data_IF_376314811745
#
_entry.id   IF_376314811745
#
_cell.length_a   1.000
_cell.length_b   1.000
_cell.length_c   1.000
_cell.angle_alpha   90.00
_cell.angle_beta   90.00
_cell.angle_gamma   90.00
#
_symmetry.space_group_name_H-M   'P 1'
#
loop_
_entity.id
_entity.type
_entity.pdbx_description
1 polymer ?
#
# COMPACT_ATOMS: atom_id res chain seq x y z
N UNK A 1 26.19 -27.03 -7.81
CA UNK A 1 26.06 -28.18 -6.72
C UNK A 1 25.23 -27.89 -5.93
N UNK A 2 25.15 -27.23 -5.15
CA UNK A 2 23.95 -27.18 -3.95
C UNK A 2 22.80 -27.76 -3.95
N UNK A 3 22.13 -26.33 -4.67
CA UNK A 3 21.15 -26.92 -5.46
C UNK A 3 20.24 -28.20 -6.41
N UNK A 4 21.78 -28.54 -7.10
CA UNK A 4 21.67 -30.00 -7.69
C UNK A 4 21.30 -31.07 -6.66
N UNK A 5 21.48 -30.70 -5.78
CA UNK A 5 21.30 -31.70 -4.49
C UNK A 5 19.40 -32.30 -4.14
N UNK A 6 18.70 -31.34 -4.25
CA UNK A 6 17.62 -30.97 -4.14
C UNK A 6 16.96 -30.86 -5.15
N UNK A 7 17.41 -31.25 -6.39
CA UNK A 7 16.68 -31.35 -7.89
C UNK A 7 15.88 -32.67 -8.10
N UNK A 8 14.72 -32.34 -8.65
CA UNK A 8 13.80 -33.77 -8.85
C UNK A 8 13.73 -33.72 -10.41
N UNK A 9 13.97 -35.13 -10.94
CA UNK A 9 13.45 -35.24 -12.51
C UNK A 9 12.02 -35.68 -12.35
N UNK A 10 11.10 -34.77 -12.76
CA UNK A 10 9.36 -35.59 -13.08
C UNK A 10 9.55 -35.61 -14.54
N UNK A 11 9.10 -37.12 -14.91
CA UNK A 11 8.65 -37.39 -16.19
C UNK A 11 7.18 -37.58 -16.74
N UNK A 12 6.50 -36.66 -17.13
CA UNK A 12 5.07 -36.59 -17.58
C UNK A 12 4.53 -37.07 -19.18
N UNK A 13 3.26 -37.93 -19.45
CA UNK A 13 3.06 -38.58 -20.54
C UNK A 13 2.04 -37.41 -20.94
N UNK A 14 1.99 -37.25 -22.29
CA UNK A 14 1.15 -36.35 -22.92
C UNK A 14 -0.32 -36.32 -22.08
N UNK A 15 -0.74 -35.09 -21.50
CA UNK A 15 -1.96 -34.74 -20.56
C UNK A 15 -1.97 -35.11 -19.17
N UNK A 16 -0.67 -35.16 -18.43
CA UNK A 16 -0.57 -35.49 -16.75
C UNK A 16 -0.53 -34.38 -16.94
N UNK A 17 -0.92 -33.53 -15.66
CA UNK A 17 -0.57 -32.80 -14.68
C UNK A 17 1.10 -32.25 -14.47
N UNK A 18 1.43 -31.03 -14.61
CA UNK A 18 2.50 -30.64 -13.27
C UNK A 18 2.19 -30.40 -12.33
N UNK A 19 1.10 -29.47 -12.11
CA UNK A 19 0.47 -28.80 -11.22
C UNK A 19 -0.69 -28.40 -11.54
N UNK A 20 -1.81 -28.13 -10.32
CA UNK A 20 -3.31 -27.59 -10.56
C UNK A 20 -3.62 -26.89 -9.48
N UNK A 21 -4.58 -25.85 -9.70
CA UNK A 21 -5.49 -24.96 -8.55
C UNK A 21 -5.57 -25.64 -7.15
N UNK A 22 -4.50 -25.48 -6.33
CA UNK A 22 -5.07 -25.63 -4.54
C UNK A 22 -3.50 -26.56 -4.17
N UNK A 23 -2.81 -27.10 -5.55
CA UNK A 23 -1.28 -27.53 -5.10
C UNK A 23 -0.57 -26.65 -4.78
N UNK A 24 0.73 -27.04 -3.92
CA UNK A 24 1.81 -26.13 -3.46
C UNK A 24 2.61 -25.57 -4.57
N UNK A 25 2.50 -24.10 -4.73
CA UNK A 25 3.33 -23.09 -5.11
C UNK A 25 4.89 -22.66 -4.68
N UNK A 26 5.62 -24.53 -4.23
CA UNK A 26 7.07 -24.15 -3.87
C UNK A 26 8.06 -24.46 -4.29
N UNK A 27 7.93 -24.92 -5.48
CA UNK A 27 9.10 -24.88 -6.48
C UNK A 27 9.20 -24.42 -7.56
N UNK A 28 10.82 -24.17 -8.36
CA UNK A 28 10.72 -23.79 -9.74
C UNK A 28 10.83 -24.87 -10.38
N UNK A 29 9.88 -24.70 -11.27
CA UNK A 29 10.25 -25.83 -12.42
C UNK A 29 10.60 -25.23 -13.75
N UNK A 30 11.67 -26.08 -14.36
CA UNK A 30 12.18 -26.20 -15.72
C UNK A 30 12.04 -27.18 -16.88
N UNK A 31 11.41 -26.79 -18.00
CA UNK A 31 11.34 -27.95 -18.81
C UNK A 31 13.25 -28.16 -19.94
N UNK A 32 12.80 -29.43 -19.30
CA UNK A 32 14.38 -30.02 -19.72
C UNK A 32 13.98 -31.09 -21.52
N UNK A 33 12.67 -31.22 -21.56
CA UNK A 33 12.38 -31.62 -23.26
C UNK A 33 11.07 -31.83 -22.55
N UNK A 34 10.70 -31.65 -23.78
CA UNK A 34 8.61 -31.67 -24.41
C UNK A 34 8.16 -30.27 -24.02
N UNK A 35 7.04 -29.95 -23.46
CA UNK A 35 6.34 -28.96 -23.90
C UNK A 35 4.58 -29.19 -22.87
N UNK A 36 5.00 -27.95 -22.05
CA UNK A 36 4.02 -28.07 -20.84
C UNK A 36 3.03 -26.76 -21.50
N UNK A 37 1.84 -27.15 -21.04
CA UNK A 37 1.14 -25.68 -21.42
C UNK A 37 0.74 -25.15 -19.51
N UNK A 38 0.47 -24.07 -19.84
CA UNK A 38 -0.26 -23.30 -18.75
C UNK A 38 -1.65 -22.45 -18.83
N UNK A 39 -2.35 -22.82 -18.28
CA UNK A 39 -3.54 -21.85 -18.75
C UNK A 39 -5.00 -21.43 -16.91
N UNK A 40 -5.67 -20.84 -17.53
CA UNK A 40 -6.83 -20.57 -16.10
C UNK A 40 -8.24 -21.27 -16.92
N UNK A 41 -8.43 -22.44 -15.56
CA UNK A 41 -9.71 -22.69 -16.12
C UNK A 41 -10.71 -21.95 -15.17
N UNK A 42 -11.95 -21.44 -16.06
CA UNK A 42 -12.71 -20.43 -15.35
C UNK A 42 -13.82 -21.66 -14.73
N UNK A 43 -14.79 -20.87 -14.46
CA UNK A 43 -16.04 -21.50 -13.21
C UNK A 43 -16.88 -22.03 -14.23
N UNK A 44 -17.52 -21.49 -15.85
CA UNK A 44 -17.95 -21.68 -17.45
C UNK A 44 -17.18 -23.10 -17.97
N UNK A 45 -15.97 -23.56 -17.40
CA UNK A 45 -15.21 -24.41 -17.86
C UNK A 45 -14.53 -24.29 -18.97
N UNK A 46 -14.23 -23.02 -19.30
CA UNK A 46 -13.75 -22.42 -20.61
C UNK A 46 -12.10 -22.11 -19.57
N UNK A 47 -11.00 -22.01 -21.05
CA UNK A 47 -9.39 -22.13 -20.29
C UNK A 47 -8.91 -21.36 -21.34
N UNK A 48 -8.41 -20.47 -20.82
CA UNK A 48 -7.47 -19.62 -21.11
C UNK A 48 -6.27 -19.90 -21.31
N UNK A 49 -5.51 -19.74 -22.37
CA UNK A 49 -3.94 -20.30 -22.61
C UNK A 49 -3.47 -18.96 -22.29
N UNK A 50 -1.99 -19.13 -21.11
CA UNK A 50 -1.37 -18.22 -20.28
C UNK A 50 -0.06 -18.52 -21.66
N UNK A 51 0.50 -19.66 -21.23
CA UNK A 51 2.03 -19.62 -21.70
C UNK A 51 2.10 -20.78 -22.18
N UNK A 52 3.02 -21.46 -23.60
CA UNK A 52 3.36 -22.70 -24.19
C UNK A 52 4.81 -22.45 -23.08
N UNK A 53 5.05 -23.58 -22.34
CA UNK A 53 6.88 -23.44 -21.92
C UNK A 53 7.35 -24.49 -23.00
N UNK A 54 8.41 -24.11 -23.23
CA UNK A 54 9.69 -25.23 -23.82
C UNK A 54 10.73 -25.45 -23.42
N UNK A 55 11.21 -26.38 -23.80
CA UNK A 55 12.95 -26.87 -23.32
C UNK A 55 13.57 -25.32 -22.87
N UNK A 56 14.03 -25.26 -21.74
CA UNK A 56 14.82 -24.04 -20.87
C UNK A 56 14.37 -22.76 -20.48
N UNK A 57 12.78 -23.43 -20.90
CA UNK A 57 12.15 -22.34 -20.25
C UNK A 57 11.34 -22.55 -18.58
N UNK A 58 10.89 -22.11 -17.96
CA UNK A 58 10.49 -21.91 -16.35
C UNK A 58 9.25 -22.08 -16.28
N UNK A 59 8.74 -22.42 -15.39
CA UNK A 59 7.34 -22.49 -15.02
C UNK A 59 6.89 -22.25 -13.38
N UNK A 60 7.07 -20.75 -13.25
CA UNK A 60 7.10 -20.30 -11.80
C UNK A 60 6.93 -18.51 -12.03
N UNK A 61 6.20 -18.12 -11.06
CA UNK A 61 6.12 -16.85 -10.08
C UNK A 61 7.20 -16.72 -9.65
N UNK A 62 7.86 -15.52 -9.53
CA UNK A 62 9.38 -15.00 -8.97
C UNK A 62 8.02 -14.48 -7.96
N UNK A 63 6.92 -14.04 -7.68
CA UNK A 63 6.14 -12.92 -6.48
C UNK A 63 6.16 -14.38 -5.80
N UNK A 64 5.76 -15.78 -6.17
CA UNK A 64 5.62 -17.13 -5.37
C UNK A 64 7.30 -17.30 -4.37
N UNK A 65 8.19 -16.69 -4.95
CA UNK A 65 9.34 -16.85 -4.44
C UNK A 65 9.88 -16.39 -4.06
N UNK A 66 9.32 -15.17 -3.46
CA UNK A 66 9.21 -14.19 -2.04
C UNK A 66 8.53 -14.63 -1.27
N UNK A 67 7.31 -14.94 -0.81
CA UNK A 67 6.27 -15.69 -0.64
C UNK A 67 6.65 -16.89 0.49
N UNK A 68 7.42 -17.78 -0.69
CA UNK A 68 7.94 -18.95 -0.07
C UNK A 68 9.26 -18.91 0.85
N UNK A 69 10.29 -18.06 0.63
CA UNK A 69 11.00 -17.74 1.49
C UNK A 69 10.85 -17.21 2.13
N UNK A 70 9.79 -16.21 2.68
CA UNK A 70 9.28 -15.52 3.42
C UNK A 70 8.80 -16.36 4.59
N UNK A 71 8.61 -17.82 4.58
CA UNK A 71 7.69 -18.79 5.07
C UNK A 71 6.60 -18.39 5.03
N UNK A 72 6.08 -18.07 4.36
CA UNK A 72 4.60 -18.19 3.81
C UNK A 72 4.16 -19.20 2.58
N UNK A 73 3.28 -20.40 3.25
CA UNK A 73 2.49 -20.99 2.80
C UNK A 73 2.00 -20.67 1.10
N UNK A 74 2.85 -20.91 0.15
CA UNK A 74 1.91 -20.40 -1.55
C UNK A 74 1.27 -21.50 -2.11
N UNK A 75 0.73 -21.03 -2.99
CA UNK A 75 -0.51 -22.06 -3.75
C UNK A 75 -1.16 -21.13 -4.85
N UNK A 76 -1.10 -22.59 -5.83
CA UNK A 76 -1.72 -22.49 -7.57
C UNK A 76 -3.15 -22.04 -7.36
N UNK A 77 -3.15 -20.62 -6.97
CA UNK A 77 -4.83 -20.19 -6.59
C UNK A 77 -5.59 -20.12 -8.20
N UNK A 78 -5.00 -19.88 -9.49
CA UNK A 78 -5.56 -19.70 -10.68
C UNK A 78 -5.30 -20.28 -11.70
N UNK A 79 -3.73 -20.97 -12.25
CA UNK A 79 -2.97 -21.39 -12.85
C UNK A 79 -3.36 -23.01 -12.85
N UNK A 80 -2.82 -23.29 -13.87
CA UNK A 80 -2.77 -25.17 -14.07
C UNK A 80 -2.26 -25.27 -15.32
N UNK A 81 -1.26 -26.27 -15.25
CA UNK A 81 -0.47 -26.76 -15.95
C UNK A 81 -0.27 -28.18 -16.32
N UNK A 82 -0.23 -28.57 -17.75
CA UNK A 82 -0.11 -29.62 -18.52
C UNK A 82 0.77 -30.32 -19.25
N UNK A 83 1.05 -31.37 -19.31
CA UNK A 83 2.18 -31.55 -20.64
C UNK A 83 1.19 -32.27 -21.49
N UNK A 84 1.91 -31.56 -22.73
CA UNK A 84 1.38 -31.25 -24.08
C UNK A 84 1.43 -32.92 -24.62
N UNK A 85 3.30 -33.14 -24.81
CA UNK A 85 3.39 -34.03 -25.19
C UNK A 85 4.58 -35.05 -24.01
N UNK A 86 5.35 -35.95 -24.19
CA UNK A 86 5.93 -36.60 -23.53
C UNK A 86 7.20 -35.49 -23.07
N UNK A 87 7.36 -35.02 -21.40
CA UNK A 87 7.74 -33.98 -21.36
C UNK A 87 9.08 -34.73 -20.01
N UNK A 88 9.89 -34.19 -19.87
CA UNK A 88 10.60 -34.26 -18.91
C UNK A 88 10.90 -32.66 -18.11
N UNK A 89 10.49 -32.87 -16.44
CA UNK A 89 10.57 -31.66 -15.92
C UNK A 89 11.28 -31.47 -14.91
N UNK A 90 12.15 -30.66 -14.77
CA UNK A 90 13.30 -30.48 -13.55
C UNK A 90 12.39 -29.74 -12.63
N UNK A 91 12.25 -29.88 -11.05
CA UNK A 91 11.71 -29.54 -9.91
C UNK A 91 12.82 -29.49 -8.87
N UNK A 92 12.76 -28.20 -9.00
CA UNK A 92 13.77 -27.32 -7.71
C UNK A 92 13.16 -25.80 -6.33
N UNK A 93 12.96 -27.24 -4.96
CA UNK A 93 12.28 -26.51 -4.44
C UNK A 93 13.00 -25.20 -4.20
N UNK A 94 11.92 -23.95 -3.57
CA UNK A 94 12.25 -22.89 -3.30
C UNK A 94 13.40 -23.21 -1.88
N UNK A 95 12.91 -23.50 -1.11
CA UNK A 95 13.83 -23.88 0.23
C UNK A 95 14.96 -24.30 -0.22
N UNK A 96 15.80 -24.91 -1.22
CA UNK A 96 16.91 -24.93 -0.99
C UNK A 96 17.74 -23.67 -1.75
N UNK A 97 17.10 -23.05 -2.09
CA UNK A 97 17.87 -21.79 -2.34
C UNK A 97 17.90 -20.81 -0.72
N UNK A 98 17.84 -21.26 0.46
CA UNK A 98 18.15 -21.17 1.45
C UNK A 98 19.82 -21.16 1.53
N UNK A 99 20.24 -22.52 1.31
CA UNK A 99 21.79 -22.68 1.46
C UNK A 99 22.03 -21.92 0.80
N UNK A 100 22.56 -21.44 -0.38
CA UNK A 100 22.77 -20.57 -0.67
C UNK A 100 22.70 -18.60 -0.63
N UNK A 101 21.83 -18.70 -0.04
CA UNK A 101 21.66 -17.14 0.62
C UNK A 101 22.39 -16.78 1.69
N UNK A 102 22.02 -18.17 2.63
CA UNK A 102 22.76 -18.27 3.85
C UNK A 102 24.15 -18.21 3.71
N UNK A 103 25.23 -18.93 2.83
CA UNK A 103 26.35 -18.25 2.50
C UNK A 103 26.60 -17.17 1.79
N UNK A 104 26.21 -16.81 0.89
CA UNK A 104 26.25 -16.08 0.30
C UNK A 104 25.16 -14.71 0.20
N UNK A 105 24.98 -13.81 0.92
CA UNK A 105 23.36 -12.80 1.21
C UNK A 105 23.43 -11.51 0.45
N UNK A 106 24.72 -11.74 -0.56
CA UNK A 106 24.66 -10.55 -1.07
C UNK A 106 23.58 -10.70 -2.21
N UNK A 107 24.01 -12.67 -2.70
CA UNK A 107 22.93 -13.00 -4.00
C UNK A 107 21.43 -13.00 -3.57
N UNK A 108 20.95 -13.15 -2.39
CA UNK A 108 19.91 -13.21 -1.71
C UNK A 108 19.34 -11.62 -2.03
N UNK A 109 20.38 -10.50 -1.69
CA UNK A 109 19.56 -9.40 -1.91
C UNK A 109 19.68 -8.74 -2.92
N UNK A 110 20.64 -9.33 -4.18
CA UNK A 110 20.53 -9.20 -5.59
C UNK A 110 19.31 -9.95 -6.20
N UNK A 111 19.28 -11.10 -6.08
CA UNK A 111 17.62 -11.67 -6.56
C UNK A 111 16.66 -11.60 -6.20
N UNK A 112 16.18 -10.96 -4.74
CA UNK A 112 15.19 -10.07 -4.22
C UNK A 112 14.95 -8.62 -5.06
N UNK A 113 15.93 -7.92 -5.58
CA UNK A 113 15.99 -6.70 -5.83
C UNK A 113 15.85 -6.82 -7.31
N UNK A 114 16.11 -7.89 -8.15
CA UNK A 114 15.78 -8.30 -9.18
C UNK A 114 14.85 -8.37 -9.53
N UNK A 115 13.88 -9.20 -9.12
CA UNK A 115 12.58 -9.68 -8.93
C UNK A 115 11.54 -8.26 -8.64
N UNK A 116 11.96 -7.36 -7.87
CA UNK A 116 11.04 -5.88 -7.08
C UNK A 116 11.71 -4.96 -8.86
N UNK A 117 12.22 -5.07 -9.17
CA UNK A 117 12.46 -4.51 -10.11
C UNK A 117 12.02 -4.96 -11.37
N UNK A 118 11.81 -6.29 -11.33
CA UNK A 118 10.86 -6.98 -13.00
C UNK A 118 9.38 -6.40 -12.63
N UNK A 119 8.89 -6.50 -11.33
CA UNK A 119 7.94 -6.32 -10.77
C UNK A 119 7.39 -4.91 -11.18
N UNK A 120 8.16 -3.48 -11.18
CA UNK A 120 8.42 -2.20 -11.68
C UNK A 120 7.89 -2.09 -12.75
N UNK A 121 9.39 -2.76 -13.41
CA UNK A 121 9.36 -1.86 -14.41
C UNK A 121 8.72 -2.62 -15.63
N UNK A 122 8.58 -4.28 -15.70
CA UNK A 122 7.77 -5.16 -16.74
C UNK A 122 6.03 -5.38 -16.33
N UNK A 123 6.09 -5.69 -15.34
CA UNK A 123 4.49 -5.85 -14.41
C UNK A 123 3.56 -4.75 -14.04
N UNK A 124 3.77 -3.80 -13.73
CA UNK A 124 3.65 -2.65 -13.39
C UNK A 124 3.25 -1.74 -14.34
N UNK A 125 4.08 -1.60 -15.46
CA UNK A 125 4.54 -0.90 -16.26
C UNK A 125 3.31 -1.44 -17.37
N UNK A 126 3.85 -2.71 -18.08
CA UNK A 126 2.86 -3.24 -18.35
C UNK A 126 1.28 -3.29 -18.41
N UNK A 127 0.66 -3.87 -16.90
CA UNK A 127 -0.60 -3.66 -16.85
C UNK A 127 -0.90 -2.57 -16.82
N UNK A 128 -0.33 -1.18 -16.65
CA UNK A 128 -0.28 0.27 -16.46
C UNK A 128 -0.92 0.86 -17.63
N UNK A 129 0.20 0.39 -18.67
CA UNK A 129 0.42 1.16 -19.85
C UNK A 129 0.04 0.26 -21.09
N UNK A 130 -0.57 -0.60 -21.54
CA UNK A 130 -1.61 -1.83 -21.92
C UNK A 130 -2.89 -2.17 -21.67
N UNK A 131 -3.24 -1.92 -19.95
CA UNK A 131 -4.31 -2.70 -19.76
C UNK A 131 -4.93 -1.60 -19.13
N UNK A 132 -4.56 -0.17 -18.75
CA UNK A 132 -5.21 0.71 -18.00
C UNK A 132 -5.43 0.18 -16.80
N UNK A 133 -5.17 -0.71 -16.26
CA UNK A 133 -5.00 -0.89 -14.67
C UNK A 133 -4.16 -0.85 -13.97
N UNK A 134 -5.09 0.09 -12.57
CA UNK A 134 -4.55 0.90 -11.77
C UNK A 134 -4.51 0.50 -10.47
N UNK A 135 -6.09 0.88 -10.25
CA UNK A 135 -6.51 0.43 -8.77
C UNK A 135 -6.89 -1.07 -8.60
N UNK A 136 -7.18 -1.90 -9.48
CA UNK A 136 -6.80 -3.59 -9.59
C UNK A 136 -5.66 -4.39 -9.37
N UNK A 137 -4.50 -3.67 -9.17
CA UNK A 137 -3.27 -3.68 -9.23
C UNK A 137 -2.85 -4.32 -7.69
N UNK A 138 -3.67 -3.47 -6.40
CA UNK A 138 -3.83 -3.82 -5.21
C UNK A 138 -4.62 -4.59 -4.48
N UNK A 139 -4.89 -5.39 -3.24
CA UNK A 139 -5.67 -5.60 -2.89
C UNK A 139 -5.95 -5.03 -1.39
N UNK A 140 -7.40 -3.85 -1.89
CA UNK A 140 -7.55 -3.11 -0.42
C UNK A 140 -8.43 -3.47 0.43
N UNK A 141 -7.97 -5.04 1.13
CA UNK A 141 -8.62 -5.79 2.05
C UNK A 141 -7.38 -6.58 3.22
N UNK A 142 -6.14 -6.09 3.58
CA UNK A 142 -5.10 -6.04 3.94
C UNK A 142 -5.43 -6.39 5.27
N UNK A 143 -6.51 -7.73 5.81
CA UNK A 143 -6.59 -7.86 7.31
C UNK A 143 -5.43 -8.07 8.12
N UNK A 144 -5.56 -7.02 9.01
CA UNK A 144 -4.94 -7.14 9.87
C UNK A 144 -5.02 -7.99 10.84
N UNK A 145 -3.51 -8.86 10.76
CA UNK A 145 -2.84 -10.19 11.78
C UNK A 145 -3.36 -9.80 13.42
N UNK A 146 -4.28 -10.28 13.65
CA UNK A 146 -4.75 -10.48 15.18
C UNK A 146 -4.09 -11.30 15.64
N UNK A 147 -2.80 -11.01 16.11
CA UNK A 147 -2.02 -11.84 17.46
C UNK A 147 -3.09 -12.02 18.34
N UNK A 148 -3.17 -13.11 18.99
CA UNK A 148 -4.22 -13.63 19.54
C UNK A 148 -2.92 -13.33 21.12
N UNK A 149 -3.88 -12.18 21.98
CA UNK A 149 -2.70 -11.52 23.41
C UNK A 149 -2.00 -10.10 23.76
N UNK A 150 -3.25 -9.42 23.27
CA UNK A 150 -3.11 -7.94 24.22
C UNK A 150 -4.09 -7.42 24.97
N UNK A 151 -4.71 -7.69 26.01
CA UNK A 151 -5.70 -7.43 26.94
C UNK A 151 -5.73 -5.87 27.05
N UNK A 152 -6.97 -5.01 26.05
CA UNK A 152 -6.66 -3.36 26.75
C UNK A 152 -7.96 -3.48 27.42
N UNK A 153 -7.32 -3.42 28.66
CA UNK A 153 -8.09 -2.88 30.10
C UNK A 153 -9.20 -1.34 29.72
N UNK A 154 -10.83 -1.79 29.58
CA UNK A 154 -11.74 -1.12 29.26
C UNK A 154 -12.15 -1.37 30.21
N UNK A 155 -11.98 0.24 31.20
CA UNK A 155 -12.52 0.60 32.52
C UNK A 155 -14.00 1.20 31.98
N UNK A 156 -15.30 0.94 32.48
CA UNK A 156 -16.58 1.79 32.43
C UNK A 156 -17.85 1.05 32.83
N UNK A 157 -19.00 1.82 33.41
CA UNK A 157 -19.54 1.04 34.18
C UNK A 157 -21.01 0.39 34.01
N UNK A 158 -21.40 -0.53 34.63
CA UNK A 158 -22.44 -0.74 35.13
C UNK A 158 -24.08 -0.44 34.54
N UNK A 159 -24.56 -0.74 33.77
CA UNK A 159 -26.13 -0.87 34.15
C UNK A 159 -26.98 -2.20 33.78
N UNK A 160 -27.45 -2.60 35.29
CA UNK A 160 -28.39 -3.33 35.29
C UNK A 160 -29.47 -4.51 34.32
N UNK A 161 -29.35 -5.83 35.22
CA UNK A 161 -29.75 -7.33 34.50
C UNK A 161 -31.19 -6.70 34.53
N UNK A 162 -31.92 -7.64 33.43
CA UNK A 162 -33.32 -8.09 33.10
C UNK A 162 -32.97 -9.57 32.74
N UNK A 163 -33.86 -10.87 32.52
CA UNK A 163 -33.83 -12.20 32.09
C UNK A 163 -34.91 -12.82 31.75
N UNK A 164 -34.96 -14.06 31.03
CA UNK A 164 -35.78 -14.62 29.96
C UNK A 164 -35.74 -14.73 28.54
N UNK A 165 -36.21 -15.65 28.20
CA UNK A 165 -35.52 -16.26 26.79
C UNK A 165 -36.39 -16.31 25.33
N UNK A 166 -35.77 -17.39 24.48
CA UNK A 166 -36.31 -17.74 23.26
C UNK A 166 -36.28 -17.45 22.32
N UNK A 167 -35.36 -16.97 21.17
CA UNK A 167 -35.48 -17.84 20.06
C UNK A 167 -34.32 -18.22 19.02
N UNK A 168 -34.63 -19.00 18.25
CA UNK A 168 -33.49 -19.72 17.45
C UNK A 168 -33.72 -19.11 15.90
N UNK A 169 -32.63 -17.95 15.53
CA UNK A 169 -32.57 -18.86 14.22
C UNK A 169 -31.12 -18.47 13.35
N UNK A 170 -30.49 -19.35 12.71
CA UNK A 170 -30.07 -18.82 11.33
C UNK A 170 -29.38 -17.96 11.06
N UNK A 171 -28.11 -18.74 10.42
CA UNK A 171 -27.12 -17.59 9.65
C UNK A 171 -27.50 -17.57 8.36
N UNK A 172 -27.54 -16.78 7.44
CA UNK A 172 -27.52 -16.28 6.41
C UNK A 172 -26.62 -15.83 5.56
N UNK A 173 -25.84 -16.50 4.75
CA UNK A 173 -24.49 -15.82 3.87
C UNK A 173 -25.44 -15.73 2.13
N UNK A 174 -25.78 -14.46 2.21
CA UNK A 174 -26.53 -14.26 1.15
C UNK A 174 -25.48 -13.48 -0.27
N UNK A 175 -25.31 -14.12 -1.61
CA UNK A 175 -24.55 -13.94 -3.02
C UNK A 175 -25.03 -12.46 -3.30
N UNK A 176 -23.87 -11.47 -4.00
CA UNK A 176 -24.62 -10.68 -3.91
C UNK A 176 -24.08 -10.71 -6.09
N UNK A 177 -25.03 -10.64 -7.08
CA UNK A 177 -24.38 -10.51 -8.72
C UNK A 177 -23.59 -9.56 -9.19
N UNK A 178 -23.45 -9.80 -9.72
CA UNK A 178 -22.34 -8.61 -10.75
C UNK A 178 -23.40 -7.70 -11.47
N UNK A 179 -23.22 -6.52 -11.90
CA UNK A 179 -24.03 -5.25 -12.60
C UNK A 179 -23.70 -5.87 -14.40
N UNK A 180 -24.27 -6.54 -14.86
CA UNK A 180 -24.44 -6.07 -16.21
C UNK A 180 -24.86 -4.53 -16.94
N UNK A 181 -24.09 -4.12 -18.11
CA UNK A 181 -24.71 -3.09 -18.74
C UNK A 181 -25.07 -2.93 -20.18
N UNK A 182 -25.55 -1.78 -20.83
CA UNK A 182 -25.97 -1.55 -21.92
C UNK A 182 -28.01 -2.29 -21.90
N UNK A 183 -28.94 -1.16 -22.20
CA UNK A 183 -28.93 -0.43 -23.16
C UNK A 183 -30.21 0.81 -23.21
N UNK A 184 -29.60 2.21 -23.96
CA UNK A 184 -29.86 3.24 -24.10
C UNK A 184 -32.22 3.17 -24.13
N UNK A 185 -32.49 4.56 -24.36
CA UNK A 185 -33.31 5.80 -25.17
C UNK A 185 -35.15 5.43 -24.15
N UNK A 186 -35.62 6.44 -24.05
CA UNK A 186 -36.35 7.01 -24.48
C UNK A 186 -37.75 7.55 -23.67
N UNK A 187 -38.65 8.63 -23.81
CA UNK A 187 -39.74 9.15 -24.02
C UNK A 187 -40.53 9.11 -22.44
N UNK A 188 -41.00 10.31 -22.20
CA UNK A 188 -42.26 10.93 -21.84
C UNK A 188 -43.64 9.66 -21.77
N UNK A 189 -44.26 10.16 -20.61
CA UNK A 189 -45.47 11.39 -20.38
C UNK A 189 -46.05 11.84 -19.36
N UNK A 190 -45.58 13.09 -18.93
CA UNK A 190 -47.27 13.77 -17.79
C UNK A 190 -48.18 13.17 -16.92
N UNK A 191 -48.29 13.33 -15.77
CA UNK A 191 -49.22 14.03 -15.44
C UNK A 191 -49.47 14.57 -14.07
N UNK A 192 -50.12 15.84 -14.40
CA UNK A 192 -50.63 16.51 -12.43
C UNK A 192 -51.74 15.51 -12.35
N UNK A 193 -52.44 16.04 -11.07
CA UNK A 193 -52.97 16.97 -10.34
C UNK A 193 -52.80 16.71 -8.05
N UNK A 194 -53.27 18.04 -7.69
CA UNK A 194 -53.16 19.39 -7.70
C UNK A 194 -53.77 19.73 -6.24
N UNK A 195 -54.01 21.35 -6.06
CA UNK A 195 -54.74 22.27 -5.58
C UNK A 195 -54.17 22.32 -4.11
N UNK A 196 -53.63 23.27 -3.33
CA UNK A 196 -54.36 24.82 -3.67
C UNK A 196 -53.57 25.63 -2.54
N UNK A 197 -53.65 26.99 -1.98
CA UNK A 197 -53.45 27.98 -3.01
C UNK A 197 -53.59 29.39 -1.84
N UNK A 198 -52.82 30.35 -1.73
CA UNK A 198 -52.98 31.46 -1.38
C UNK A 198 -52.11 32.83 -1.66
N UNK A 199 -52.34 33.76 -2.06
CA UNK A 199 -51.25 35.23 -2.86
C UNK A 199 -51.56 36.32 -1.68
N UNK A 200 -51.02 37.80 -1.98
CA UNK A 200 -49.99 37.79 -2.74
C UNK A 200 -48.96 39.06 -2.31
N UNK A 201 -47.91 39.41 -3.04
CA UNK A 201 -47.03 40.42 -3.30
C UNK A 201 -47.25 41.71 -3.10
N UNK A 202 -46.24 42.64 -3.08
CA UNK A 202 -45.90 43.77 -4.00
C UNK A 202 -44.32 44.54 -3.61
N UNK A 203 -44.00 45.28 -4.66
CA UNK A 203 -42.75 46.03 -4.72
C UNK A 203 -43.48 47.43 -4.70
N UNK A 204 -42.58 48.50 -4.77
CA UNK A 204 -41.17 49.25 -5.75
C UNK A 204 -40.22 49.90 -5.10
N UNK A 205 -39.38 49.80 -5.96
CA UNK A 205 -38.40 51.14 -6.57
C UNK A 205 -38.03 52.55 -5.36
N UNK A 206 -36.94 53.14 -5.26
CA UNK A 206 -35.41 53.03 -7.21
C UNK A 206 -35.01 54.51 -6.63
N UNK A 207 -33.78 54.52 -6.90
CA UNK A 207 -32.61 55.52 -7.70
C UNK A 207 -31.91 56.51 -6.33
N UNK A 208 -30.56 57.02 -6.50
CA UNK A 208 -30.97 58.11 -6.10
C UNK A 208 -29.04 59.35 -5.85
N UNK A 209 -27.57 58.68 -5.96
CA UNK A 209 -26.56 59.09 -6.12
C UNK A 209 -26.03 60.24 -5.47
N UNK A 210 -25.18 60.70 -5.44
CA UNK A 210 -23.87 61.86 -4.82
C UNK A 210 -23.30 61.52 -3.45
N UNK A 211 -22.45 62.28 -2.60
CA UNK A 211 -21.06 61.99 -3.10
C UNK A 211 -20.26 62.99 -2.37
N UNK A 212 -18.88 62.66 -1.89
CA UNK A 212 -17.71 63.70 -1.32
C UNK A 212 -17.50 64.11 -0.40
N UNK A 213 -16.13 63.99 0.27
CA UNK A 213 -15.62 64.93 1.30
C UNK A 213 -15.85 64.87 2.55
N UNK A 214 -15.13 64.68 3.85
CA UNK A 214 -13.37 65.23 3.68
C UNK A 214 -13.11 65.59 5.19
N UNK A 215 -11.63 65.48 5.17
CA UNK A 215 -10.78 65.78 6.11
C UNK A 215 -11.00 66.65 7.34
N UNK A 216 -10.50 66.51 8.35
CA UNK A 216 -9.57 66.85 9.08
C UNK A 216 -10.03 67.94 10.15
N UNK A 217 -9.12 67.77 11.49
CA UNK A 217 -9.19 69.18 12.23
C UNK A 217 -10.24 68.40 14.05
N UNK A 218 -9.46 68.65 14.97
CA UNK A 218 -9.14 68.75 15.82
C UNK A 218 -9.04 70.24 16.97
N UNK A 219 -8.40 69.95 18.20
CA UNK A 219 -8.56 70.60 19.36
C UNK A 219 -9.25 69.92 20.38
N UNK A 220 -8.64 69.26 21.29
CA UNK A 220 -9.07 68.99 22.48
C UNK A 220 -7.88 69.52 23.47
N UNK A 221 -8.25 70.30 23.64
CA UNK A 221 -7.09 70.91 24.80
C UNK A 221 -7.54 70.76 26.57
N UNK A 222 -6.76 70.24 27.56
CA UNK A 222 -6.91 70.02 28.95
C UNK A 222 -6.01 69.29 29.78
N UNK A 223 -4.83 70.22 29.78
CA UNK A 223 -3.74 69.41 30.74
C UNK A 223 -4.43 69.74 32.11
N UNK A 224 -4.25 68.55 33.36
CA UNK A 224 -3.89 68.82 34.31
C UNK A 224 -3.28 67.42 35.15
N UNK A 225 -1.34 67.74 34.93
CA UNK A 225 -0.68 67.32 36.50
C UNK A 225 -1.19 66.03 37.35
N UNK A 226 -0.09 64.92 36.93
CA UNK A 226 0.61 64.55 37.90
C UNK A 226 0.11 64.11 39.39
N UNK A 227 -0.09 62.55 39.23
CA UNK A 227 0.35 62.14 40.98
C UNK A 227 1.34 60.92 40.50
N UNK A 228 2.51 60.76 41.63
CA UNK A 228 3.76 59.48 41.42
C UNK A 228 3.73 59.12 42.85
N UNK A 229 3.50 58.16 42.34
CA UNK A 229 3.85 56.79 43.22
C UNK A 229 3.85 55.72 43.07
N UNK A 230 5.60 55.30 42.84
CA UNK A 230 6.11 54.09 43.02
C UNK A 230 5.39 52.87 44.17
N UNK A 231 5.26 52.14 43.34
CA UNK A 231 4.63 51.07 43.79
C UNK A 231 5.57 50.11 43.38
N UNK A 232 6.46 49.82 44.36
CA UNK A 232 7.48 48.06 44.24
C UNK A 232 6.34 47.00 43.96
N UNK A 233 5.32 46.75 42.98
CA UNK A 233 4.00 46.01 43.40
C UNK A 233 5.20 44.15 43.12
N UNK A 234 5.60 43.54 43.79
CA UNK A 234 6.00 42.09 43.93
C UNK A 234 5.31 41.25 42.74
N UNK A 235 5.55 41.76 41.60
CA UNK A 235 4.98 40.66 40.88
C UNK A 235 5.01 39.15 40.67
N UNK A 236 3.23 38.67 40.75
CA UNK A 236 3.30 37.39 41.66
C UNK A 236 4.20 36.40 41.10
N UNK A 237 4.77 35.89 41.55
CA UNK A 237 5.34 34.68 41.74
C UNK A 237 4.34 33.53 41.89
N UNK A 238 3.62 33.21 42.73
CA UNK A 238 2.83 32.44 42.10
C UNK A 238 1.85 32.05 41.20
N UNK A 239 1.94 32.86 40.26
CA UNK A 239 0.79 32.96 38.94
C UNK A 239 2.07 32.79 37.80
N UNK A 240 3.45 32.98 37.81
CA UNK A 240 4.30 32.61 37.21
C UNK A 240 4.73 31.31 37.53
N UNK A 241 4.83 30.87 38.44
CA UNK A 241 4.95 29.53 38.69
C UNK A 241 4.19 28.47 38.45
N UNK A 242 3.15 28.64 38.43
CA UNK A 242 1.56 28.27 38.40
C UNK A 242 1.54 27.81 36.65
N UNK A 243 1.93 29.20 36.25
CA UNK A 243 2.28 28.80 34.58
C UNK A 243 3.02 28.09 34.10
N UNK A 244 4.69 28.08 34.96
CA UNK A 244 5.59 27.52 34.76
C UNK A 244 5.31 25.70 34.85
N UNK A 245 4.76 25.50 36.34
CA UNK A 245 3.83 24.33 36.20
C UNK A 245 3.68 23.75 35.25
N UNK A 246 2.26 24.26 34.92
CA UNK A 246 1.64 23.81 33.89
C UNK A 246 2.01 23.62 32.37
N UNK A 247 3.64 24.57 32.05
CA UNK A 247 3.93 24.54 31.27
C UNK A 247 5.43 23.29 31.36
N UNK A 248 5.60 22.95 32.26
CA UNK A 248 6.85 21.58 32.33
C UNK A 248 5.83 20.34 32.63
N UNK A 249 4.73 20.47 32.91
CA UNK A 249 3.71 19.24 33.18
C UNK A 249 3.56 18.87 31.30
N UNK A 250 3.03 20.02 30.69
CA UNK A 250 2.91 19.96 29.46
C UNK A 250 3.61 19.37 28.69
N UNK A 251 5.29 20.17 29.02
CA UNK A 251 6.83 19.09 28.28
C UNK A 251 6.80 18.17 29.06
N UNK A 252 6.65 17.82 30.02
CA UNK A 252 6.70 16.51 30.24
C UNK A 252 5.73 15.42 29.90
N UNK A 253 4.46 15.77 29.73
CA UNK A 253 3.39 14.89 29.06
C UNK A 253 3.36 14.79 27.45
N UNK A 254 4.14 15.46 26.70
CA UNK A 254 4.66 15.62 25.10
C UNK A 254 5.88 14.68 24.98
N UNK A 255 6.46 15.04 26.06
CA UNK A 255 7.81 14.05 25.48
C UNK A 255 7.93 12.51 26.06
N UNK A 256 6.39 12.51 27.53
CA UNK A 256 6.11 10.87 27.50
C UNK A 256 5.79 10.42 25.98
N UNK A 257 4.96 11.38 25.20
CA UNK A 257 4.01 10.74 24.33
C UNK A 257 4.84 10.25 22.95
N UNK A 258 6.05 11.27 23.30
CA UNK A 258 6.99 10.79 21.84
C UNK A 258 7.95 9.48 21.95
N UNK A 259 8.04 10.01 23.61
CA UNK A 259 8.87 8.73 23.96
C UNK A 259 8.08 7.14 23.58
N UNK A 260 6.49 7.16 24.21
CA UNK A 260 5.50 6.57 23.54
C UNK A 260 5.55 5.62 22.28
N UNK A 261 5.15 7.09 21.07
CA UNK A 261 5.49 6.81 19.89
C UNK A 261 6.68 6.70 19.12
N UNK A 262 7.85 6.25 19.46
CA UNK A 262 9.24 6.31 19.61
C UNK A 262 8.67 4.85 19.72
N UNK A 263 9.00 4.14 20.59
CA UNK A 263 8.62 2.92 21.38
C UNK A 263 7.91 2.28 19.98
N UNK A 264 6.55 2.88 19.97
CA UNK A 264 5.51 1.88 19.45
C UNK A 264 6.19 1.58 17.71
N UNK A 265 6.78 2.95 17.18
CA UNK A 265 7.77 3.22 15.78
C UNK A 265 8.53 1.89 15.84
N UNK A 266 9.51 1.86 16.90
CA UNK A 266 10.37 0.39 16.78
C UNK A 266 10.02 -1.04 16.70
N UNK A 267 8.98 -1.07 17.76
CA UNK A 267 8.14 -2.48 17.59
C UNK A 267 7.47 -2.87 16.21
N UNK A 268 6.90 -1.62 16.02
CA UNK A 268 6.04 -2.03 13.98
C UNK A 268 6.95 -1.84 13.02
N UNK A 269 8.35 -1.29 13.21
CA UNK A 269 9.61 -1.14 12.38
C UNK A 269 10.30 -2.86 12.54
N UNK A 270 10.38 -3.18 13.91
CA UNK A 270 10.80 -4.97 14.10
C UNK A 270 9.52 -5.69 13.48
N UNK A 271 8.57 -5.42 13.65
CA UNK A 271 7.54 -6.63 13.15
C UNK A 271 7.16 -6.73 11.67
N UNK A 272 7.51 -5.61 10.88
CA UNK A 272 7.39 -5.90 9.77
C UNK A 272 8.54 -5.58 8.79
N UNK A 273 9.65 -5.45 9.65
CA UNK A 273 11.28 -6.11 8.81
C UNK A 273 11.73 -7.18 9.07
N UNK A 274 10.68 -7.95 9.89
CA UNK A 274 11.25 -9.41 10.31
C UNK A 274 12.23 -9.56 11.47
N UNK A 275 12.77 -8.32 12.53
CA UNK A 275 14.03 -8.24 12.81
C UNK A 275 13.60 -8.70 15.01
N UNK A 276 14.90 -9.16 15.24
CA UNK A 276 14.72 -9.67 16.64
C UNK A 276 14.82 -8.51 17.33
N UNK A 277 14.90 -8.38 18.38
CA UNK A 277 14.53 -7.13 19.61
C UNK A 277 15.84 -6.90 20.25
N UNK A 278 16.83 -7.51 19.88
CA UNK A 278 18.34 -6.79 19.91
C UNK A 278 18.69 -6.02 18.91
N UNK A 279 17.75 -5.82 18.14
CA UNK A 279 18.34 -5.21 16.76
C UNK A 279 17.89 -3.51 17.32
N UNK A 280 17.14 -3.50 18.33
CA UNK A 280 16.15 -2.23 18.26
C UNK A 280 16.98 -1.00 18.75
N UNK A 281 18.82 -1.20 19.62
CA UNK A 281 19.08 0.18 19.57
C UNK A 281 19.93 0.17 18.52
N UNK A 282 20.29 -0.22 17.44
CA UNK A 282 20.70 -0.20 16.10
C UNK A 282 19.57 0.23 15.07
N UNK A 283 18.18 -0.09 14.95
CA UNK A 283 17.46 0.72 14.23
C UNK A 283 17.19 2.12 14.74
N UNK A 284 17.10 2.34 16.02
CA UNK A 284 16.51 3.14 16.75
C UNK A 284 17.54 4.40 15.95
N UNK A 285 18.53 4.72 15.77
CA UNK A 285 19.93 5.23 15.27
C UNK A 285 19.20 5.97 13.45
N UNK A 286 18.66 5.19 13.25
CA UNK A 286 18.30 5.78 11.82
C UNK A 286 15.96 5.72 11.52
N UNK A 287 15.73 6.00 12.80
CA UNK A 287 13.85 6.37 13.06
C UNK A 287 14.30 7.54 13.34
N UNK A 288 13.40 8.23 12.24
CA UNK A 288 13.45 9.90 12.16
C UNK A 288 11.59 9.76 12.35
N UNK A 289 10.88 10.30 13.40
CA UNK A 289 9.41 10.63 13.65
C UNK A 289 9.02 12.77 12.92
N UNK A 290 7.79 11.74 11.97
CA UNK A 290 7.13 13.17 11.74
C UNK A 290 5.97 13.25 11.94
N UNK A 291 4.77 14.17 11.98
CA UNK A 291 3.68 14.23 12.05
C UNK A 291 3.13 15.43 10.93
N UNK A 292 2.07 15.08 10.45
CA UNK A 292 1.80 15.62 8.85
C UNK A 292 0.22 16.19 8.97
N UNK A 293 0.57 17.37 8.36
CA UNK A 293 -1.21 17.89 8.25
C UNK A 293 -1.92 16.91 7.08
N UNK A 294 -3.40 16.85 7.06
CA UNK A 294 -3.89 16.31 5.69
C UNK A 294 -3.62 16.98 4.47
N UNK A 295 -3.82 16.06 3.55
CA UNK A 295 -3.35 16.63 2.14
C UNK A 295 -1.82 17.17 1.65
N UNK A 296 -0.74 16.66 2.88
CA UNK A 296 0.29 16.89 2.17
C UNK A 296 0.54 15.80 1.51
N UNK A 297 1.15 15.76 1.00
CA UNK A 297 2.57 14.48 -0.29
C UNK A 297 3.90 14.22 0.47
N UNK A 298 3.74 13.07 1.12
CA UNK A 298 5.19 12.52 1.20
C UNK A 298 5.97 11.95 0.26
N UNK A 299 5.24 11.16 -0.35
CA UNK A 299 6.27 10.90 -1.98
C UNK A 299 5.06 11.40 -3.24
N UNK A 300 5.89 11.89 -3.93
CA UNK A 300 5.52 12.60 -5.36
C UNK A 300 5.75 11.58 -6.46
N UNK A 301 5.17 10.97 -7.31
CA UNK A 301 5.47 10.33 -8.47
C UNK A 301 6.78 10.50 -9.26
N UNK A 302 7.35 10.02 -9.33
CA UNK A 302 8.70 10.65 -10.37
C UNK A 302 9.75 10.84 -9.22
N UNK A 303 9.85 11.62 -8.20
CA UNK A 303 10.71 11.93 -7.22
C UNK A 303 11.61 10.89 -6.91
N UNK A 304 12.76 11.11 -7.76
CA UNK A 304 13.93 10.21 -6.86
C UNK A 304 14.71 10.69 -5.55
N UNK A 305 14.51 12.25 -5.36
CA UNK A 305 14.93 12.61 -4.14
C UNK A 305 14.50 11.95 -2.92
N UNK A 306 14.65 11.68 -1.67
CA UNK A 306 14.48 11.39 -0.49
C UNK A 306 13.48 10.32 -0.17
N UNK A 307 13.74 9.28 -1.65
CA UNK A 307 13.09 8.03 -1.19
C UNK A 307 14.00 7.23 0.36
N UNK A 308 12.27 6.66 0.89
CA UNK A 308 12.76 6.13 2.02
C UNK A 308 11.05 5.39 2.93
N UNK A 309 11.74 4.62 3.55
CA UNK A 309 9.99 3.21 4.02
C UNK A 309 9.68 4.55 5.07
N UNK A 310 8.75 4.61 4.90
CA UNK A 310 7.17 4.89 5.96
C UNK A 310 6.28 4.05 6.89
N UNK A 311 6.40 4.03 8.34
CA UNK A 311 5.47 3.51 8.21
C UNK A 311 4.38 4.14 9.10
N UNK A 312 2.91 3.82 9.27
CA UNK A 312 1.62 4.46 9.63
C UNK A 312 1.68 4.42 11.16
N UNK A 313 1.69 5.17 12.11
CA UNK A 313 1.89 5.41 13.80
C UNK A 313 0.39 5.54 14.22
N UNK A 314 -0.21 6.46 13.36
CA UNK A 314 -1.79 6.99 14.03
C UNK A 314 -2.14 7.95 12.65
N UNK A 315 -3.17 7.45 12.38
CA UNK A 315 -4.01 8.35 10.96
C UNK A 315 -4.21 7.33 9.95
N UNK A 316 -4.23 8.19 8.55
CA UNK A 316 -4.31 7.09 7.32
C UNK A 316 -3.39 7.80 5.79
N UNK A 317 -2.51 6.90 4.93
CA UNK A 317 -2.40 7.69 4.22
C UNK A 317 -3.37 7.25 2.52
N UNK A 318 -3.70 8.03 1.94
CA UNK A 318 -3.94 7.78 0.53
C UNK A 318 -2.85 7.89 -0.31
N UNK A 319 -2.71 6.46 -1.05
CA UNK A 319 -1.73 6.36 -2.44
C UNK A 319 -2.63 6.46 -3.52
N UNK A 320 -2.34 7.51 -4.21
CA UNK A 320 -2.61 8.17 -5.57
C UNK A 320 -1.77 7.37 -6.83
N UNK A 321 -2.31 7.35 -8.59
CA UNK A 321 -0.97 7.45 -9.49
C UNK A 321 -1.72 8.44 -10.42
N UNK A 322 -0.99 8.98 -11.03
CA UNK A 322 -0.99 10.07 -12.49
C UNK A 322 -1.53 9.25 -13.62
N UNK A 323 -2.28 9.61 -13.93
CA UNK A 323 -2.83 8.41 -15.82
C UNK A 323 -2.13 9.12 -16.17
N UNK A 324 -1.08 8.12 -16.94
CA UNK A 324 -0.32 8.06 -18.30
C UNK A 324 -1.79 7.50 -19.31
N UNK A 325 -2.16 8.92 -19.97
CA UNK A 325 -2.96 9.13 -20.77
C UNK A 325 -2.02 8.66 -22.62
N UNK A 326 -1.48 7.44 -22.73
CA UNK A 326 -0.80 7.14 -23.48
C UNK A 326 -0.88 7.91 -25.13
N UNK A 327 -2.38 8.01 -25.24
CA UNK A 327 -3.14 8.47 -26.84
C UNK A 327 -3.48 8.94 -26.92
N UNK A 328 -3.22 10.28 -26.13
CA UNK A 328 -3.98 11.83 -26.79
C UNK A 328 -3.46 13.23 -26.60
N UNK A 329 -2.75 13.50 -27.06
CA UNK A 329 -2.51 15.07 -27.77
C UNK A 329 -3.00 16.53 -27.24
N UNK A 330 -3.38 16.20 -26.23
CA UNK A 330 -4.13 17.24 -25.53
C UNK A 330 -4.37 17.10 -23.98
N UNK A 331 -3.64 18.44 -23.59
CA UNK A 331 -3.59 18.99 -22.22
C UNK A 331 -4.93 19.04 -21.78
N UNK A 332 -5.33 17.71 -21.05
CA UNK A 332 -6.26 17.59 -19.96
C UNK A 332 -5.60 17.38 -18.87
N UNK A 333 -6.16 18.36 -17.67
CA UNK A 333 -5.58 17.70 -16.28
C UNK A 333 -5.49 16.79 -15.85
N UNK A 334 -4.26 16.37 -15.75
CA UNK A 334 -4.03 14.90 -14.93
C UNK A 334 -4.77 14.34 -13.44
N UNK A 335 -5.75 13.51 -13.55
CA UNK A 335 -6.66 13.27 -12.07
C UNK A 335 -5.77 11.89 -11.77
N UNK A 336 -5.00 12.29 -10.38
CA UNK A 336 -4.71 11.62 -9.53
C UNK A 336 -5.85 10.78 -9.30
N UNK A 337 -5.20 9.45 -9.43
CA UNK A 337 -6.35 7.74 -9.67
C UNK A 337 -5.85 7.97 -8.08
N UNK A 338 -6.96 7.37 -7.18
CA UNK A 338 -6.58 6.93 -6.30
C UNK A 338 -6.95 5.17 -6.23
N UNK A 339 -5.86 4.83 -5.49
CA UNK A 339 -5.41 3.46 -5.73
C UNK A 339 -5.94 2.26 -3.93
N UNK A 340 -5.21 3.36 -3.06
CA UNK A 340 -5.99 2.53 -1.94
C UNK A 340 -5.62 3.12 -0.92
N UNK A 341 -6.22 3.29 0.54
CA UNK A 341 -5.65 3.86 1.66
C UNK A 341 -4.88 2.99 2.79
N UNK A 342 -3.66 3.48 3.07
CA UNK A 342 -2.83 2.47 3.89
C UNK A 342 -3.02 2.81 5.19
N UNK A 343 -3.36 1.46 6.50
CA UNK A 343 -3.71 1.72 7.68
C UNK A 343 -2.50 2.05 8.65
N UNK A 344 -2.62 2.39 9.86
CA UNK A 344 -1.82 2.24 10.77
C UNK A 344 -1.30 0.80 11.34
N UNK A 345 0.16 0.98 11.50
CA UNK A 345 0.99 -0.52 11.29
C UNK A 345 1.86 -1.34 9.83
N UNK A 346 1.44 -0.44 9.04
CA UNK A 346 1.89 -0.86 7.56
C UNK A 346 3.08 0.19 7.12
N UNK A 347 3.87 -0.58 6.21
CA UNK A 347 5.14 0.22 6.05
C UNK A 347 4.76 0.51 4.25
N UNK A 348 5.21 1.52 3.85
CA UNK A 348 4.79 1.64 2.46
C UNK A 348 6.46 2.61 1.97
N UNK A 349 6.78 2.93 0.62
CA UNK A 349 7.91 3.02 0.20
C UNK A 349 9.08 2.04 -0.17
N UNK A 350 8.77 0.83 0.10
CA UNK A 350 9.91 -0.29 0.28
C UNK A 350 10.17 -0.67 -1.18
N UNK A 351 9.18 -0.95 -2.28
CA UNK A 351 9.43 -0.55 -3.55
C UNK A 351 10.40 -0.36 -4.24
N UNK A 352 10.17 1.22 -4.02
CA UNK A 352 11.26 2.38 -4.28
C UNK A 352 12.62 2.06 -3.60
N UNK A 353 12.81 1.96 -2.12
CA UNK A 353 14.13 1.46 -1.84
C UNK A 353 14.92 0.06 -2.12
N UNK A 354 13.89 -0.84 -2.38
CA UNK A 354 14.50 -2.08 -2.95
C UNK A 354 14.84 -2.16 -4.58
N UNK A 355 14.40 -1.30 -5.51
CA UNK A 355 14.68 -1.22 -6.64
C UNK A 355 15.42 0.19 -7.20
N UNK A 356 15.64 0.91 -6.32
CA UNK A 356 16.39 2.02 -5.82
C UNK A 356 15.75 3.03 -7.29
N UNK A 357 14.58 3.08 -7.49
CA UNK A 357 14.48 4.13 -8.54
C UNK A 357 12.75 4.94 -7.69
N UNK A 358 12.87 6.15 -8.50
CA UNK A 358 11.40 6.68 -8.22
C UNK A 358 10.45 5.74 -8.28
N UNK A 359 9.66 6.58 -6.93
CA UNK A 359 8.19 5.96 -6.62
C UNK A 359 7.40 6.22 -7.77
N UNK A 360 6.64 5.21 -8.25
CA UNK A 360 5.40 5.20 -9.28
C UNK A 360 4.02 6.00 -8.72
N UNK A 361 3.59 6.40 -7.23
CA UNK A 361 2.65 6.17 -6.55
C UNK A 361 2.91 7.71 -5.88
N UNK A 362 1.65 8.27 -5.55
CA UNK A 362 1.94 9.60 -4.96
C UNK A 362 1.22 9.16 -3.67
N UNK A 363 1.65 9.69 -2.48
CA UNK A 363 1.17 9.34 -1.04
C UNK A 363 0.41 10.65 -0.48
N UNK A 364 -0.08 11.18 -0.01
CA UNK A 364 -0.84 11.96 0.90
C UNK A 364 -1.58 11.62 1.88
N UNK A 365 -1.48 12.33 3.28
CA UNK A 365 -1.96 11.98 4.16
C UNK A 365 -3.76 12.38 4.08
N UNK A 366 -4.29 11.64 4.82
CA UNK A 366 -5.97 11.72 4.64
C UNK A 366 -6.26 12.11 6.00
N UNK A 367 -5.70 12.38 6.87
CA UNK A 367 -6.01 13.15 8.45
C UNK A 367 -4.52 13.59 8.82
N UNK A 368 -4.75 14.39 9.62
CA UNK A 368 -3.17 14.72 10.52
C UNK A 368 -2.94 12.96 11.13
N UNK A 369 -1.60 12.96 10.54
CA UNK A 369 -1.23 11.39 10.39
C UNK A 369 -0.20 11.25 10.83
N UNK A 370 0.42 10.94 12.02
CA UNK A 370 1.57 10.28 12.77
C UNK A 370 2.76 9.21 12.02
N UNK A 371 4.00 9.57 11.68
CA UNK A 371 4.80 8.60 10.78
C UNK A 371 5.79 8.42 11.20
N UNK A 372 6.94 7.22 11.28
CA UNK A 372 8.17 7.38 11.40
C UNK A 372 8.74 6.76 10.23
N UNK A 373 9.94 7.51 9.88
CA UNK A 373 10.63 6.84 8.29
C UNK A 373 11.96 6.55 8.86
N UNK A 374 12.28 6.38 7.87
CA UNK A 374 14.25 5.55 7.62
C UNK A 374 14.14 5.90 6.47
N UNK A 375 15.38 6.97 5.78
CA UNK A 375 15.80 7.17 4.46
C UNK A 375 16.72 5.65 4.00
N UNK A 376 16.86 5.92 2.56
CA UNK A 376 17.36 5.37 1.69
C UNK A 376 19.03 4.59 2.40
N UNK A 377 19.65 5.40 2.61
CA UNK A 377 20.70 4.91 3.50
C UNK A 377 20.96 4.29 4.36
N UNK A 378 20.01 4.72 5.48
CA UNK A 378 19.46 3.66 6.90
C UNK A 378 19.47 2.31 6.38
N UNK A 379 18.23 2.35 5.81
CA UNK A 379 17.88 1.38 5.07
C UNK A 379 18.79 0.17 4.36
N UNK A 380 19.47 0.78 3.84
CA UNK A 380 20.81 0.09 3.25
C UNK A 380 21.66 -0.39 4.07
N UNK A 381 22.25 0.55 5.34
CA UNK A 381 23.15 -0.19 6.25
C UNK A 381 22.52 -1.26 7.15
N UNK A 382 21.00 -1.16 7.48
CA UNK A 382 20.55 -2.55 8.07
C UNK A 382 20.62 -3.75 7.01
N UNK A 383 20.35 -3.42 6.34
CA UNK A 383 20.19 -4.67 4.59
C UNK A 383 21.82 -5.68 4.62
N UNK A 384 22.73 -4.79 4.85
CA UNK A 384 24.52 -5.19 4.81
C UNK A 384 24.19 -5.78 6.23
N UNK A 385 23.99 -5.09 7.47
CA UNK A 385 24.29 -6.32 9.27
C UNK A 385 23.30 -7.15 8.62
N UNK A 386 21.84 -7.04 8.47
CA UNK A 386 20.91 -7.93 8.65
C UNK A 386 20.17 -8.50 6.77
N UNK A 387 20.19 -9.08 5.92
CA UNK A 387 20.78 -9.14 4.63
C UNK A 387 18.58 -9.68 4.86
N UNK A 388 18.36 -9.87 5.50
CA UNK A 388 17.08 -11.15 5.14
C UNK A 388 15.95 -9.98 5.25
N UNK A 389 16.43 -9.18 5.67
CA UNK A 389 15.11 -7.81 5.81
C UNK A 389 14.80 -7.59 4.47
N UNK A 390 15.81 -7.65 3.18
CA UNK A 390 15.41 -7.21 2.00
C UNK A 390 14.33 -8.40 1.09
N UNK A 391 13.63 -9.70 1.65
CA UNK A 391 13.04 -10.33 1.64
C UNK A 391 11.67 -10.15 2.27
N UNK A 392 11.79 -9.37 4.02
CA UNK A 392 10.55 -9.26 4.66
C UNK A 392 9.96 -7.79 3.82
N UNK A 393 10.74 -6.88 3.06
CA UNK A 393 10.58 -5.88 2.52
C UNK A 393 9.93 -6.69 1.41
N UNK A 394 10.37 -6.73 0.79
CA UNK A 394 9.88 -7.62 -0.77
C UNK A 394 8.44 -8.42 -0.61
N UNK A 395 8.20 -8.90 0.72
CA UNK A 395 6.81 -9.78 1.37
C UNK A 395 5.80 -8.60 1.30
N UNK A 396 6.40 -7.54 2.11
CA UNK A 396 5.78 -6.36 2.11
C UNK A 396 4.59 -5.65 1.36
N UNK A 397 5.38 -5.96 -0.18
CA UNK A 397 4.86 -5.69 -1.36
C UNK A 397 4.19 -6.74 -2.04
N UNK A 398 4.76 -8.20 -1.94
CA UNK A 398 3.92 -9.25 -2.66
C UNK A 398 2.50 -9.46 -1.70
N UNK A 399 2.51 -9.42 -0.47
CA UNK A 399 1.06 -9.31 0.21
C UNK A 399 0.03 -8.60 -0.54
N UNK A 400 0.44 -7.20 -1.03
CA UNK A 400 -0.27 -6.15 -1.16
C UNK A 400 -1.22 -6.55 -2.69
N UNK A 401 -0.05 -7.22 -3.96
CA UNK A 401 -0.71 -7.28 -4.75
C UNK A 401 -2.06 -8.25 -4.79
N UNK A 402 -2.52 -8.03 -6.48
CA UNK A 402 -4.18 -8.50 -6.24
C UNK A 402 -3.66 -10.22 -7.14
N UNK A 403 -4.65 -11.12 -7.10
CA UNK A 403 -3.93 -11.99 -7.73
C UNK A 403 -4.07 -11.97 -8.83
N UNK A 404 -4.67 -11.08 -10.04
CA UNK A 404 -4.55 -10.84 -11.70
C UNK A 404 -2.92 -10.22 -11.26
N UNK A 405 -2.26 -9.54 -11.12
CA UNK A 405 -1.22 -9.65 -10.57
C UNK A 405 -0.24 -10.60 -10.87
N UNK A 406 -0.31 -11.75 -9.98
CA UNK A 406 0.32 -13.18 -9.70
C UNK A 406 0.06 -13.82 -11.39
N UNK A 407 -1.62 -13.93 -11.78
CA UNK A 407 -1.25 -14.73 -13.01
C UNK A 407 -0.82 -13.55 -14.16
N UNK A 408 -0.39 -12.70 -13.77
CA UNK A 408 0.67 -11.96 -15.07
C UNK A 408 1.93 -12.17 -15.40
N UNK A 409 2.41 -11.94 -14.13
CA UNK A 409 3.57 -12.65 -13.67
C UNK A 409 3.88 -14.08 -13.96
N UNK A 410 2.63 -15.28 -14.37
CA UNK A 410 3.26 -16.20 -14.69
C UNK A 410 2.91 -15.99 -16.53
N UNK A 411 2.26 -15.12 -17.12
CA UNK A 411 2.34 -15.19 -18.42
C UNK A 411 3.73 -13.94 -19.32
N UNK A 412 3.95 -13.39 -18.07
CA UNK A 412 5.39 -12.11 -18.78
C UNK A 412 6.47 -12.76 -18.85
N UNK A 413 7.14 -13.71 -19.43
CA UNK A 413 8.73 -14.11 -19.58
C UNK A 413 9.65 -12.87 -20.25
N UNK A 414 10.54 -13.32 -19.93
CA UNK A 414 11.70 -12.39 -20.92
C UNK A 414 11.94 -13.49 -21.89
N UNK A 415 11.85 -13.06 -23.11
CA UNK A 415 12.29 -13.52 -24.07
C UNK A 415 13.58 -12.66 -24.48
N UNK A 416 14.71 -13.65 -24.34
CA UNK A 416 15.82 -12.77 -24.62
C UNK A 416 16.12 -12.79 -26.30
N UNK A 417 15.96 -11.73 -26.85
CA UNK A 417 15.92 -11.97 -28.23
C UNK A 417 17.54 -11.12 -28.73
N UNK A 418 18.30 -12.04 -29.06
CA UNK A 418 19.79 -11.19 -29.53
C UNK A 418 18.90 -10.45 -30.96
N UNK A 419 19.93 -9.25 -31.03
CA UNK A 419 19.52 -8.04 -32.02
C UNK A 419 19.42 -8.25 -33.21
N UNK A 420 19.03 -7.86 -33.96
CA UNK A 420 18.72 -8.00 -35.53
C UNK A 420 17.72 -9.47 -35.60
N UNK A 421 16.93 -10.10 -34.68
CA UNK A 421 16.00 -11.05 -34.95
C UNK A 421 14.35 -10.04 -35.56
N UNK A 422 13.58 -10.78 -36.29
CA UNK A 422 12.61 -10.49 -36.40
C UNK A 422 11.71 -10.60 -35.33
N UNK A 423 10.88 -9.89 -34.10
CA UNK A 423 10.16 -9.40 -32.88
C UNK A 423 8.73 -10.20 -33.58
N UNK A 424 8.19 -9.93 -34.79
CA UNK A 424 6.74 -10.14 -35.44
C UNK A 424 7.27 -10.11 -37.18
N UNK A 425 6.60 -11.28 -37.49
CA UNK A 425 6.28 -10.86 -38.67
C UNK A 425 4.99 -11.14 -39.24
N UNK A 426 4.66 -9.84 -40.16
CA UNK A 426 2.93 -9.51 -40.16
C UNK A 426 2.75 -11.23 -41.27
#
# INVERSE_FOLDING_TARGET
LKLCKHTEVLTLEPGDFLFKITDSDDSVFIVQSGLVHVFISNADGSTLSLKTVKKGESVTSLLSFIDVLSGNPSFYKTVTAKAMEKSVVIRLPMQAFEEVFNENPDIMIRVIQVIMVRLQRVLFTALRTYLGLNSELVQSHMRIKKSAGASILKTSPLHRRSTHPDSVQHSLSDFMPPPDMLVDLAHDTERHMGIQAALPNSQPAGNGSASGAGATGGGGGGQHTLANSRANSIGNLVTRRYSLIHAEALANAATAELASLRGYALDSFLRELGLPEEDRAFIDSYVELSEVEPNVALISEGNVDDICIWIVLTGALNVYQSNVDVTRTVQKECADVFIYTVHPGEIVGGLAVLTGEASTYTIKAKHVTRLAFIRRPGVYAIMRERPRIVLDLGNCEVRRLSPLVRQCDYALDWVFLESGRAVYRQ
#
